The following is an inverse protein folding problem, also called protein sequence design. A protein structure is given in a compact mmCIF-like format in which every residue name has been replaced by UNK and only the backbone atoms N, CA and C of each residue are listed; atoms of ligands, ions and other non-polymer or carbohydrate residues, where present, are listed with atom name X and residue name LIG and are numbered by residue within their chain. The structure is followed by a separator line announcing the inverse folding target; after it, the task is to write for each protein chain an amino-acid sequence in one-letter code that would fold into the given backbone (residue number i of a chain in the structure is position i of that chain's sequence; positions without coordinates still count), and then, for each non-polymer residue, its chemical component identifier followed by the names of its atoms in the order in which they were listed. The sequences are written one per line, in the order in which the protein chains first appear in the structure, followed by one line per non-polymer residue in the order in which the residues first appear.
data_IF_069013192882
#
_entry.id   IF_069013192882
#
_cell.length_a   1.000
_cell.length_b   1.000
_cell.length_c   1.000
_cell.angle_alpha   90.00
_cell.angle_beta   90.00
_cell.angle_gamma   90.00
#
_symmetry.space_group_name_H-M   'P 1'
#
loop_
_entity.id
_entity.type
_entity.pdbx_description
1 polymer ?
#
# COMPACT_ATOMS: atom_id res chain seq x y z
N UNK A 1 -12.67 18.56 13.44
CA UNK A 1 -11.58 17.47 14.12
C UNK A 1 -10.41 17.71 12.97
N UNK A 2 -9.18 17.27 12.51
CA UNK A 2 -8.55 16.94 11.74
C UNK A 2 -7.61 15.49 12.15
N UNK A 3 -8.01 14.72 11.20
CA UNK A 3 -6.90 13.43 11.72
C UNK A 3 -7.67 12.10 12.15
N UNK A 4 -6.94 11.30 12.76
CA UNK A 4 -8.15 10.44 13.07
C UNK A 4 -9.00 9.99 14.06
N UNK A 5 -9.36 11.62 14.57
CA UNK A 5 -10.66 11.61 14.84
C UNK A 5 -11.95 12.18 14.37
N UNK A 6 -11.67 11.37 13.23
CA UNK A 6 -12.81 12.08 11.80
C UNK A 6 -13.86 11.17 11.89
N UNK A 7 -15.33 10.46 11.94
CA UNK A 7 -16.42 10.05 11.57
C UNK A 7 -16.16 9.46 10.37
N UNK A 8 -15.85 10.46 9.28
CA UNK A 8 -15.98 10.17 8.21
C UNK A 8 -14.53 9.40 7.76
N UNK A 9 -14.07 8.79 8.37
CA UNK A 9 -12.60 8.64 8.04
C UNK A 9 -12.85 7.05 7.16
N UNK A 10 -14.01 6.56 7.21
CA UNK A 10 -14.82 5.14 6.64
C UNK A 10 -15.92 5.84 6.03
N UNK A 11 -16.04 5.99 4.56
CA UNK A 11 -16.80 6.31 3.79
C UNK A 11 -17.85 5.50 3.62
N UNK A 12 -18.72 5.53 3.57
CA UNK A 12 -19.79 4.27 2.72
C UNK A 12 -19.60 3.71 2.16
N UNK A 13 -18.95 4.53 0.84
CA UNK A 13 -18.51 4.07 -0.27
C UNK A 13 -17.32 2.61 0.00
N UNK A 14 -16.87 2.43 1.18
CA UNK A 14 -15.73 1.56 1.40
C UNK A 14 -14.56 1.66 1.53
N UNK A 15 -14.06 3.01 1.20
CA UNK A 15 -12.74 3.82 1.22
C UNK A 15 -11.70 3.84 2.51
N UNK A 16 -10.77 3.78 2.50
CA UNK A 16 -10.27 4.66 3.50
C UNK A 16 -9.70 6.56 3.13
N UNK A 17 -9.84 7.22 3.42
CA UNK A 17 -10.05 8.73 2.95
C UNK A 17 -8.17 8.95 4.08
N UNK A 18 -7.32 9.56 3.20
CA UNK A 18 -6.22 9.45 3.70
C UNK A 18 -5.05 8.06 3.22
N UNK A 19 -3.63 8.44 3.59
CA UNK A 19 -2.89 6.87 3.65
C UNK A 19 -3.10 6.27 4.24
N UNK A 20 -3.36 4.46 3.97
CA UNK A 20 -3.30 3.79 5.40
C UNK A 20 -2.44 3.80 6.07
N UNK A 21 -2.49 3.41 7.72
CA UNK A 21 -1.60 3.30 8.49
C UNK A 21 -0.71 2.29 8.52
N UNK A 22 -0.73 1.16 7.29
CA UNK A 22 -0.03 0.44 7.04
C UNK A 22 0.69 0.20 5.87
N UNK A 23 2.10 2.38 6.62
CA UNK A 23 3.06 2.17 6.19
C UNK A 23 4.44 1.87 6.49
N UNK A 24 4.15 0.69 7.49
CA UNK A 24 4.76 -0.44 7.82
C UNK A 24 5.76 -1.08 6.88
N UNK A 25 5.22 -1.80 5.87
CA UNK A 25 5.44 -2.84 5.08
C UNK A 25 6.41 -2.75 4.13
N UNK A 26 6.12 -1.36 3.65
CA UNK A 26 7.68 0.01 2.97
C UNK A 26 8.95 -0.49 4.45
N UNK A 27 9.01 -0.72 5.52
CA UNK A 27 10.35 -1.00 6.25
C UNK A 27 10.69 -2.48 5.77
N UNK A 28 10.07 -3.45 4.96
CA UNK A 28 10.81 -5.08 4.52
C UNK A 28 11.12 -4.30 3.37
N UNK A 29 10.93 -3.15 2.15
CA UNK A 29 11.71 -3.13 0.93
C UNK A 29 13.03 -2.53 1.51
N UNK A 30 12.54 -1.64 2.56
CA UNK A 30 13.79 -0.29 3.12
C UNK A 30 15.34 -1.29 3.49
N UNK A 31 14.63 -2.60 4.03
CA UNK A 31 15.98 -3.22 5.09
C UNK A 31 16.13 -4.34 3.97
N UNK A 32 15.51 -5.10 2.38
CA UNK A 32 15.98 -5.99 2.10
C UNK A 32 16.49 -5.92 1.06
N UNK A 33 16.47 -4.07 0.58
CA UNK A 33 17.41 -3.60 -0.54
C UNK A 33 18.40 -2.91 -0.14
N UNK A 34 18.69 -2.75 1.33
CA UNK A 34 19.48 -2.09 2.19
C UNK A 34 19.63 -0.76 2.08
N UNK A 35 18.16 0.38 1.90
CA UNK A 35 18.47 1.52 1.20
C UNK A 35 18.90 2.74 2.14
N UNK A 36 19.71 3.27 1.57
CA UNK A 36 20.32 4.30 2.89
C UNK A 36 18.91 5.55 3.68
N UNK A 37 19.88 5.40 4.60
CA UNK A 37 19.00 6.07 5.82
C UNK A 37 17.90 7.41 5.45
N UNK A 38 18.72 8.15 4.53
CA UNK A 38 18.31 9.51 3.97
C UNK A 38 16.74 8.64 3.55
N UNK A 39 17.17 8.11 2.20
CA UNK A 39 16.49 7.65 1.54
C UNK A 39 14.82 7.39 2.39
N UNK A 40 15.29 6.33 3.15
CA UNK A 40 14.20 6.13 4.16
C UNK A 40 13.52 6.86 4.84
N UNK A 41 14.09 7.53 5.58
CA UNK A 41 13.77 9.07 6.03
C UNK A 41 12.48 10.15 5.03
N UNK A 42 13.32 10.31 3.96
CA UNK A 42 11.83 10.76 2.96
C UNK A 42 10.95 10.23 2.76
N UNK A 43 11.36 8.87 2.23
CA UNK A 43 10.14 8.09 2.29
C UNK A 43 9.04 7.84 2.92
N UNK A 44 9.44 7.88 4.36
CA UNK A 44 8.41 7.86 5.42
C UNK A 44 7.86 8.75 5.92
N UNK A 45 8.54 10.21 5.40
CA UNK A 45 7.89 11.65 5.77
C UNK A 45 7.16 12.11 4.64
N UNK A 46 7.08 11.51 3.41
CA UNK A 46 6.45 11.70 2.69
C UNK A 46 4.84 10.74 2.31
N UNK A 47 5.05 9.49 2.72
CA UNK A 47 4.08 8.54 3.55
C UNK A 47 3.28 9.03 4.74
N UNK A 48 3.97 10.01 5.51
CA UNK A 48 2.91 9.88 6.73
C UNK A 48 2.23 11.59 6.37
N UNK A 49 3.14 12.03 5.33
CA UNK A 49 2.02 14.05 4.58
C UNK A 49 0.96 12.97 4.38
N UNK A 50 0.60 11.98 3.35
CA UNK A 50 -0.08 11.17 2.75
C UNK A 50 -1.04 10.48 3.44
N UNK A 51 -1.16 10.92 4.55
CA UNK A 51 -2.36 10.53 5.43
C UNK A 51 -3.32 11.43 5.71
N UNK A 52 -3.29 12.88 5.75
CA UNK A 52 -3.50 14.43 5.67
C UNK A 52 -4.83 14.73 4.93
N UNK A 53 -4.22 14.79 3.78
CA UNK A 53 -5.54 14.52 2.45
C UNK A 53 -6.25 13.43 2.22
N UNK A 54 -7.45 14.08 1.70
CA UNK A 54 -8.65 13.38 1.61
C UNK A 54 -8.68 12.17 0.17
N UNK A 55 -7.45 11.58 0.18
CA UNK A 55 -7.53 10.86 -0.53
C UNK A 55 -8.23 9.63 -0.44
N UNK A 56 -8.96 8.72 -1.60
CA UNK A 56 -9.15 7.59 -1.21
C UNK A 56 -8.54 6.57 -1.85
N UNK A 57 -8.02 5.46 -0.74
CA UNK A 57 -7.29 4.24 -0.91
C UNK A 57 -8.37 2.76 -0.27
N UNK A 58 -8.33 2.05 -1.14
CA UNK A 58 -9.31 1.01 -1.69
C UNK A 58 -9.16 0.21 -0.31
N UNK A 59 -9.90 -0.51 0.65
CA UNK A 59 -10.18 -1.53 1.29
C UNK A 59 -10.21 -2.90 0.72
N UNK A 60 -9.40 -3.57 0.61
CA UNK A 60 -9.54 -4.52 -0.47
C UNK A 60 -10.44 -5.59 0.00
N UNK A 61 -10.82 -6.03 1.57
CA UNK A 61 -11.89 -6.85 2.26
C UNK A 61 -12.97 -6.53 2.12
N UNK A 62 -13.40 -5.06 1.45
CA UNK A 62 -14.69 -4.24 1.87
C UNK A 62 -15.06 -3.98 0.68
N UNK A 63 -14.17 -3.90 -0.33
CA UNK A 63 -14.82 -3.59 -2.30
C UNK A 63 -15.96 -5.02 -2.37
N UNK A 64 -16.65 -4.51 -3.13
CA UNK A 64 -18.03 -5.29 -3.81
C UNK A 64 -17.50 -6.26 -4.97
N UNK A 65 -16.98 -5.62 -5.97
CA UNK A 65 -16.66 -6.07 -7.41
C UNK A 65 -14.95 -7.16 -6.92
N UNK A 66 -14.04 -6.19 -6.56
CA UNK A 66 -12.88 -6.18 -6.51
C UNK A 66 -11.96 -7.15 -5.62
N UNK A 67 -12.76 -7.18 -4.58
CA UNK A 67 -12.65 -8.06 -3.23
C UNK A 67 -11.62 -9.20 -2.95
N UNK A 68 -12.37 -10.37 -4.13
CA UNK A 68 -11.78 -11.71 -4.06
C UNK A 68 -10.17 -11.49 -5.12
N UNK A 69 -10.13 -10.74 -6.04
CA UNK A 69 -9.26 -10.50 -6.60
C UNK A 69 -7.82 -9.68 -5.72
N UNK A 70 -8.44 -8.64 -5.47
CA UNK A 70 -7.53 -7.98 -4.17
C UNK A 70 -7.01 -8.19 -3.08
N UNK A 71 -7.87 -9.72 -2.04
CA UNK A 71 -7.55 -9.98 -1.22
C UNK A 71 -6.29 -11.83 -1.91
N UNK A 72 -6.91 -11.80 -3.31
CA UNK A 72 -6.25 -13.06 -3.41
C UNK A 72 -4.44 -12.49 -3.63
N UNK A 73 -4.73 -11.52 -4.67
CA UNK A 73 -3.05 -10.77 -5.12
C UNK A 73 -2.31 -10.23 -3.58
N UNK A 74 -3.19 -9.71 -2.54
CA UNK A 74 -2.52 -9.68 -1.46
C UNK A 74 -1.92 -10.84 -0.79
N UNK A 75 -2.81 -11.87 -0.52
CA UNK A 75 -2.32 -13.57 -0.01
C UNK A 75 -1.25 -13.60 -0.70
N UNK A 76 -1.18 -13.60 -2.23
CA UNK A 76 0.21 -13.75 -2.84
C UNK A 76 1.46 -13.07 -2.43
N UNK A 77 1.15 -11.35 -2.43
CA UNK A 77 1.74 -10.67 -1.84
C UNK A 77 3.00 -11.16 -0.53
N UNK A 78 2.27 -11.81 0.29
CA UNK A 78 2.22 -12.14 1.56
C UNK A 78 3.02 -13.12 1.14
N UNK A 79 3.18 -14.41 0.72
CA UNK A 79 3.56 -15.50 0.47
C UNK A 79 4.96 -15.44 0.13
N UNK A 80 4.66 -14.66 -1.08
CA UNK A 80 6.19 -14.21 -1.83
C UNK A 80 6.99 -13.25 -1.04
N UNK A 81 6.80 -12.19 -0.50
CA UNK A 81 7.12 -11.93 0.57
C UNK A 81 7.77 -12.68 1.55
N UNK A 82 7.59 -13.41 2.46
CA UNK A 82 7.60 -14.63 3.33
C UNK A 82 8.43 -15.40 3.09
N UNK A 83 8.60 -15.68 1.74
CA UNK A 83 9.63 -16.85 0.66
C UNK A 83 10.66 -16.43 0.94
N UNK A 84 10.55 -15.10 0.00
CA UNK A 84 11.97 -14.15 -0.27
C UNK A 84 12.82 -14.17 1.07
N UNK A 85 12.05 -13.95 2.02
CA UNK A 85 12.31 -13.38 3.61
C UNK A 85 13.68 -14.55 3.67
N UNK A 86 12.43 -15.77 4.01
CA UNK A 86 12.50 -16.99 4.32
C UNK A 86 13.95 -17.63 3.97
N UNK A 87 14.36 -17.48 2.81
CA UNK A 87 15.48 -18.38 1.79
C UNK A 87 16.39 -17.09 1.53
N UNK A 88 16.39 -15.93 1.56
CA UNK A 88 17.34 -14.25 1.60
C UNK A 88 18.30 -14.81 0.52
N UNK A 89 19.02 -15.95 0.80
CA UNK A 89 20.49 -16.41 -0.09
C UNK A 89 19.88 -16.92 -1.67
N UNK A 90 18.83 -17.28 -1.43
CA UNK A 90 18.16 -18.21 -2.26
C UNK A 90 18.11 -17.49 -4.07
N UNK A 91 18.70 -17.98 -4.86
CA UNK A 91 18.48 -17.24 -6.68
C UNK A 91 17.50 -16.24 -6.85
N UNK A 92 16.02 -17.59 -6.60
CA UNK A 92 15.05 -16.85 -6.74
C UNK A 92 14.45 -15.77 -5.58
N UNK A 93 15.04 -15.28 -4.30
CA UNK A 93 15.02 -14.46 -3.37
C UNK A 93 14.54 -13.04 -3.89
N UNK A 94 15.67 -12.74 -4.40
CA UNK A 94 15.71 -11.55 -5.03
C UNK A 94 14.56 -11.01 -6.03
N UNK A 95 14.39 -11.79 -7.42
CA UNK A 95 13.16 -11.54 -8.30
C UNK A 95 11.83 -11.80 -7.57
N UNK A 96 11.70 -12.48 -7.06
CA UNK A 96 10.53 -12.74 -6.05
C UNK A 96 10.61 -11.62 -4.97
N UNK A 97 11.36 -11.44 -4.47
CA UNK A 97 11.09 -9.93 -3.71
C UNK A 97 10.58 -8.65 -4.80
N UNK A 98 10.97 -8.73 -5.76
CA UNK A 98 10.90 -6.96 -6.66
C UNK A 98 9.67 -8.11 -7.18
N UNK A 99 8.74 -8.61 -7.43
CA UNK A 99 8.03 -9.42 -7.78
C UNK A 99 6.46 -8.92 -7.49
N UNK A 100 6.84 -9.05 -5.81
CA UNK A 100 6.07 -8.67 -5.07
C UNK A 100 5.76 -7.55 -4.67
N UNK A 101 6.63 -6.09 -5.48
CA UNK A 101 6.46 -5.01 -5.77
C UNK A 101 5.20 -4.89 -6.17
N UNK A 102 4.90 -6.02 -7.11
CA UNK A 102 3.53 -5.59 -8.33
C UNK A 102 2.25 -5.49 -7.06
N UNK A 103 1.98 -6.13 -6.22
CA UNK A 103 0.73 -5.62 -5.38
C UNK A 103 0.47 -4.26 -4.85
N UNK A 104 2.33 -3.88 -4.58
CA UNK A 104 1.88 -2.11 -3.95
C UNK A 104 1.32 -1.42 -4.87
N UNK A 105 1.91 -1.56 -6.11
CA UNK A 105 1.70 -0.97 -7.32
C UNK A 105 0.36 -0.97 -8.25
N UNK A 106 -0.18 -2.21 -7.88
CA UNK A 106 -1.56 -3.07 -8.06
C UNK A 106 -2.55 -1.41 -6.83
N UNK A 107 -2.17 -1.81 -5.76
CA UNK A 107 -3.13 -1.31 -4.77
C UNK A 107 -2.97 0.40 -4.93
N UNK A 108 -2.19 1.01 -4.92
CA UNK A 108 -1.90 2.36 -5.48
C UNK A 108 -2.48 2.63 -6.69
N UNK A 109 -1.95 2.11 -7.79
CA UNK A 109 -2.77 2.15 -9.40
C UNK A 109 -4.52 2.23 -9.00
N UNK A 110 -4.88 1.07 -8.75
CA UNK A 110 -6.09 0.98 -8.24
C UNK A 110 -7.01 1.94 -7.36
N UNK A 111 -6.04 2.49 -6.51
CA UNK A 111 -6.75 3.71 -5.44
C UNK A 111 -6.77 4.87 -6.12
N UNK A 112 -5.90 5.19 -6.86
CA UNK A 112 -6.18 6.63 -7.79
C UNK A 112 -7.27 6.41 -8.41
N UNK A 113 -7.50 5.29 -9.37
CA UNK A 113 -8.14 5.12 -10.50
C UNK A 113 -9.77 5.23 -9.92
N UNK A 114 -9.86 3.86 -9.32
CA UNK A 114 -11.10 4.24 -8.53
C UNK A 114 -11.53 5.14 -7.23
N UNK A 115 -10.55 5.53 -6.77
CA UNK A 115 -10.92 6.91 -5.67
C UNK A 115 -10.77 8.31 -6.78
N UNK A 116 -10.77 8.66 -8.05
CA UNK A 116 -10.59 9.34 -8.92
C UNK A 116 -9.56 10.46 -8.64
N UNK A 117 -8.55 10.31 -8.57
CA UNK A 117 -7.62 11.44 -7.92
C UNK A 117 -6.90 12.22 -8.44
N UNK A 118 -7.32 12.13 -9.97
CA UNK A 118 -7.19 12.92 -11.35
C UNK A 118 -8.38 13.67 -12.01
N UNK A 119 -9.57 13.04 -11.54
CA UNK A 119 -10.78 13.95 -11.41
C UNK A 119 -10.87 15.10 -11.18
N UNK A 120 -10.73 16.54 -11.77
CA UNK A 120 -10.80 17.64 -11.86
C UNK A 120 -12.87 17.78 -11.29
N UNK A 121 -13.04 17.83 -10.48
CA UNK A 121 -14.68 18.57 -10.27
C UNK A 121 -14.36 19.90 -10.97
N UNK A 122 -15.25 20.08 -11.53
CA UNK A 122 -15.61 21.66 -12.32
C UNK A 122 -16.62 22.19 -12.10
#
# INVERSE_FOLDING_TARGET
AYGFCREDAKTADHFFLGFPSYWNVVAIYLWWYAAPPAWGSVLIVMLSLLVVPRLRFIYPSRMERWRTLSCVLGLLWVLAATAALSKADAPFARPLMAASLLYPVYYVAVSAWLGGWFRREG
#
